data_IF_826964878447
#
_entry.id   IF_826964878447
#
_cell.length_a   1.000
_cell.length_b   1.000
_cell.length_c   1.000
_cell.angle_alpha   90.00
_cell.angle_beta   90.00
_cell.angle_gamma   90.00
#
_symmetry.space_group_name_H-M   'P 1'
#
loop_
_entity.id
_entity.type
_entity.pdbx_description
1 polymer ?
#
# COMPACT_ATOMS: atom_id res chain seq x y z
N UNK A 1 -60.69 22.72 -17.89
CA UNK A 1 -60.09 23.07 -19.10
C UNK A 1 -59.22 22.74 -20.34
N UNK A 2 -59.55 22.02 -21.09
CA UNK A 2 -58.87 21.04 -22.09
C UNK A 2 -57.54 22.17 -22.68
N UNK A 3 -56.78 22.30 -22.59
CA UNK A 3 -55.81 22.58 -24.31
C UNK A 3 -54.39 21.30 -24.12
N UNK A 4 -53.55 20.98 -24.61
CA UNK A 4 -54.18 20.29 -26.21
C UNK A 4 -53.00 19.79 -26.92
N UNK A 5 -52.62 18.71 -27.38
CA UNK A 5 -51.42 18.10 -27.35
C UNK A 5 -50.53 18.79 -28.60
N UNK A 6 -48.99 18.36 -28.48
CA UNK A 6 -47.87 18.58 -29.49
C UNK A 6 -47.40 17.20 -29.66
N UNK A 7 -47.90 16.82 -30.67
CA UNK A 7 -47.71 15.30 -31.03
C UNK A 7 -45.93 15.83 -32.05
N UNK A 8 -44.99 15.59 -31.00
CA UNK A 8 -43.81 15.20 -31.95
C UNK A 8 -43.40 13.92 -31.72
N UNK A 9 -42.91 13.07 -33.25
CA UNK A 9 -42.86 11.61 -33.40
C UNK A 9 -41.21 11.52 -32.85
N UNK A 10 -41.37 10.97 -31.81
CA UNK A 10 -40.62 10.02 -30.94
C UNK A 10 -40.09 8.78 -31.51
N UNK A 11 -39.26 8.24 -32.65
CA UNK A 11 -39.13 6.98 -33.10
C UNK A 11 -38.22 6.00 -31.45
N UNK A 12 -38.85 4.78 -31.70
CA UNK A 12 -38.55 3.77 -30.53
C UNK A 12 -36.58 4.31 -29.71
N UNK A 13 -36.44 5.33 -29.27
CA UNK A 13 -35.39 5.03 -28.80
C UNK A 13 -35.88 4.50 -27.45
N UNK A 14 -35.09 2.68 -27.26
CA UNK A 14 -34.81 2.20 -25.89
C UNK A 14 -33.95 3.28 -24.97
N UNK A 15 -33.98 4.34 -24.48
CA UNK A 15 -32.91 4.41 -23.52
C UNK A 15 -33.22 3.35 -22.32
N UNK A 16 -32.33 3.02 -21.87
CA UNK A 16 -32.50 2.16 -20.40
C UNK A 16 -32.08 2.57 -19.50
N UNK A 17 -33.48 3.20 -18.43
CA UNK A 17 -33.18 3.83 -17.33
C UNK A 17 -31.91 2.86 -16.74
N UNK A 18 -31.03 3.70 -16.67
CA UNK A 18 -29.68 3.22 -15.35
C UNK A 18 -29.98 4.11 -14.40
N UNK A 19 -30.74 3.55 -13.38
CA UNK A 19 -30.53 4.70 -11.94
C UNK A 19 -29.61 3.86 -11.31
N UNK A 20 -28.59 5.03 -11.54
CA UNK A 20 -27.49 4.65 -10.71
C UNK A 20 -27.82 5.05 -9.19
N UNK A 21 -27.64 4.54 -8.44
CA UNK A 21 -28.42 4.22 -7.18
C UNK A 21 -26.92 5.55 -6.83
N UNK A 22 -26.93 6.44 -6.88
CA UNK A 22 -25.85 7.62 -5.87
C UNK A 22 -26.21 7.17 -4.72
N UNK A 23 -25.80 7.07 -4.28
CA UNK A 23 -25.66 6.90 -2.53
C UNK A 23 -24.69 7.91 -2.19
N UNK A 24 -25.42 8.94 -2.63
CA UNK A 24 -24.58 10.29 -2.48
C UNK A 24 -25.09 10.88 -1.12
N UNK A 25 -24.20 9.97 -0.09
CA UNK A 25 -23.87 10.58 1.31
C UNK A 25 -22.03 10.50 1.16
N UNK A 26 -20.98 11.50 0.30
CA UNK A 26 -19.97 11.75 0.72
C UNK A 26 -19.85 12.78 2.00
N UNK A 27 -19.65 12.24 2.72
CA UNK A 27 -19.95 13.62 3.79
C UNK A 27 -18.29 13.88 4.24
N UNK A 28 -17.43 13.38 3.36
CA UNK A 28 -15.98 13.33 3.64
C UNK A 28 -15.48 14.10 2.68
N UNK A 29 -15.08 15.06 3.10
CA UNK A 29 -14.22 16.57 2.57
C UNK A 29 -12.58 15.80 2.16
N UNK A 30 -12.40 15.26 0.69
CA UNK A 30 -10.82 15.12 0.77
C UNK A 30 -9.90 15.91 0.85
N UNK A 31 -8.93 15.94 1.50
CA UNK A 31 -7.92 16.53 2.53
C UNK A 31 -6.97 16.64 0.96
N UNK A 32 -6.59 17.75 0.91
CA UNK A 32 -5.54 18.33 -0.29
C UNK A 32 -4.36 17.70 -0.02
N UNK A 33 -3.67 16.84 -0.62
CA UNK A 33 -2.14 16.46 -0.51
C UNK A 33 -1.22 17.51 -0.65
N UNK A 34 -1.06 17.92 -0.02
CA UNK A 34 0.54 18.90 -0.07
C UNK A 34 1.25 18.74 -0.81
N UNK A 35 1.37 19.79 -2.22
CA UNK A 35 2.02 19.26 -3.24
C UNK A 35 3.74 19.60 -2.91
N UNK A 36 3.89 19.52 -1.47
CA UNK A 36 5.89 19.58 -1.04
C UNK A 36 5.75 18.30 -0.66
N UNK A 37 4.67 16.49 -0.91
CA UNK A 37 5.43 15.58 -0.66
C UNK A 37 6.12 14.78 -1.53
N UNK A 38 7.37 15.46 -1.16
CA UNK A 38 8.58 14.56 -2.18
C UNK A 38 8.72 13.07 -2.29
N UNK A 39 7.58 12.46 -2.40
CA UNK A 39 7.99 11.42 -2.94
C UNK A 39 6.97 11.48 -3.85
N UNK A 40 7.46 11.61 -5.13
CA UNK A 40 7.21 11.85 -6.46
C UNK A 40 8.01 10.69 -6.77
N UNK A 41 6.82 9.81 -7.01
CA UNK A 41 6.47 8.24 -7.76
C UNK A 41 7.18 8.71 -9.07
N UNK A 42 8.20 8.51 -9.76
CA UNK A 42 8.42 8.35 -11.04
C UNK A 42 7.25 8.76 -12.30
N UNK A 43 7.83 10.61 -12.31
CA UNK A 43 6.81 11.40 -12.89
C UNK A 43 7.30 10.82 -14.53
N UNK A 44 6.87 9.35 -15.01
CA UNK A 44 6.56 9.08 -16.18
C UNK A 44 5.25 9.23 -16.88
N UNK A 45 5.04 10.82 -16.90
CA UNK A 45 4.68 10.94 -18.76
C UNK A 45 2.93 10.98 -18.72
N UNK A 46 2.20 11.14 -17.65
CA UNK A 46 0.87 12.18 -17.42
C UNK A 46 1.07 13.47 -17.30
N UNK A 47 1.63 14.14 -18.16
CA UNK A 47 1.58 15.77 -17.76
C UNK A 47 0.06 16.08 -18.37
N UNK A 48 -0.77 16.83 -17.45
CA UNK A 48 -1.69 17.45 -17.26
C UNK A 48 -1.93 18.41 -18.28
N UNK A 49 -0.91 18.84 -18.74
CA UNK A 49 -0.85 20.11 -20.34
C UNK A 49 -1.21 19.11 -21.21
N UNK A 50 -0.42 17.76 -21.61
CA UNK A 50 -0.97 17.16 -22.72
C UNK A 50 -2.32 16.55 -23.02
N UNK A 51 -2.57 16.48 -21.64
CA UNK A 51 -3.96 15.96 -21.14
C UNK A 51 -5.10 17.36 -21.91
N UNK A 52 -4.98 18.36 -21.52
CA UNK A 52 -5.31 19.87 -21.95
C UNK A 52 -5.22 19.69 -23.14
N UNK A 53 -3.93 19.42 -24.42
CA UNK A 53 -3.97 19.70 -25.58
C UNK A 53 -4.60 18.50 -26.24
N UNK A 54 -4.87 17.26 -25.58
CA UNK A 54 -5.96 15.73 -25.93
C UNK A 54 -7.07 16.68 -26.21
N UNK A 55 -7.45 16.95 -25.42
CA UNK A 55 -9.03 17.37 -25.53
C UNK A 55 -9.25 18.46 -26.25
N UNK A 56 -8.58 19.78 -26.46
CA UNK A 56 -8.46 20.78 -27.23
C UNK A 56 -8.12 20.08 -28.91
N UNK A 57 -7.14 19.15 -29.24
CA UNK A 57 -7.07 18.30 -30.71
C UNK A 57 -8.27 17.95 -30.75
N UNK A 58 -8.91 16.71 -29.95
CA UNK A 58 -10.04 16.17 -30.32
C UNK A 58 -11.58 17.03 -30.55
N UNK A 59 -11.37 18.40 -29.87
CA UNK A 59 -12.40 19.44 -30.06
C UNK A 59 -12.48 20.09 -31.41
N UNK A 60 -10.86 20.36 -31.75
CA UNK A 60 -11.12 20.87 -33.33
C UNK A 60 -11.20 19.65 -34.66
N UNK A 61 -10.55 18.34 -34.27
CA UNK A 61 -10.97 17.53 -35.21
C UNK A 61 -12.65 17.31 -35.36
N UNK A 62 -13.30 17.37 -34.05
CA UNK A 62 -14.60 16.98 -33.90
C UNK A 62 -15.34 18.28 -34.86
N UNK A 63 -15.04 19.27 -34.83
CA UNK A 63 -14.93 20.57 -35.50
C UNK A 63 -14.88 20.65 -36.87
N UNK A 64 -13.22 20.14 -37.68
CA UNK A 64 -13.19 19.93 -38.74
C UNK A 64 -14.44 19.26 -39.72
N UNK A 65 -14.73 17.70 -38.58
CA UNK A 65 -15.28 16.90 -39.46
C UNK A 65 -16.77 17.61 -39.35
N UNK A 66 -17.22 18.48 -38.47
CA UNK A 66 -18.47 18.73 -38.96
C UNK A 66 -18.59 19.71 -39.99
N UNK A 67 -17.67 20.44 -40.23
CA UNK A 67 -17.66 21.73 -41.10
C UNK A 67 -17.31 20.77 -42.60
N UNK A 68 -16.53 19.66 -42.39
CA UNK A 68 -16.42 19.16 -43.64
C UNK A 68 -17.95 18.37 -44.26
N UNK A 69 -18.51 17.79 -43.37
CA UNK A 69 -20.00 16.92 -43.54
C UNK A 69 -21.16 18.03 -43.50
N UNK A 70 -21.42 19.46 -43.80
CA UNK A 70 -21.73 20.56 -44.06
C UNK A 70 -21.20 21.06 -45.42
N UNK A 71 -20.04 20.80 -45.92
CA UNK A 71 -19.32 21.36 -47.22
C UNK A 71 -20.12 19.65 -48.53
N UNK A 72 -19.69 18.82 -47.71
CA UNK A 72 -20.44 17.44 -48.54
C UNK A 72 -22.18 17.60 -48.74
N UNK A 73 -22.72 17.99 -47.79
CA UNK A 73 -24.34 17.76 -47.47
C UNK A 73 -24.32 18.99 -49.13
N UNK A 74 -24.30 19.69 -49.25
CA UNK A 74 -24.83 21.32 -49.79
C UNK A 74 -24.16 20.55 -51.43
N UNK A 75 -23.50 19.72 -51.57
CA UNK A 75 -23.18 18.91 -53.05
C UNK A 75 -24.06 18.15 -53.32
N UNK A 76 -25.30 18.11 -53.47
CA UNK A 76 -26.43 17.26 -53.59
C UNK A 76 -26.07 17.43 -54.85
N UNK A 77 -25.25 16.51 -56.04
CA UNK A 77 -25.52 16.45 -57.08
C UNK A 77 -27.02 15.81 -57.97
N UNK A 78 -27.37 16.61 -58.64
CA UNK A 78 -28.41 16.53 -59.76
C UNK A 78 -27.83 15.27 -60.10
N UNK A 79 -28.78 13.96 -59.66
CA UNK A 79 -28.94 13.11 -60.40
C UNK A 79 -28.88 12.88 -62.22
N UNK A 80 -28.40 12.83 -62.60
CA UNK A 80 -28.13 12.53 -64.14
C UNK A 80 -28.31 10.86 -64.14
N UNK A 81 -29.65 10.43 -64.54
CA UNK A 81 -30.29 9.41 -64.44
C UNK A 81 -28.91 8.71 -64.71
N UNK A 82 -28.66 7.00 -64.43
CA UNK A 82 -27.81 6.15 -64.80
C UNK A 82 -28.60 5.81 -66.27
N UNK A 83 -27.66 5.56 -67.46
CA UNK A 83 -27.91 5.03 -68.39
C UNK A 83 -28.20 3.28 -68.09
N UNK A 84 -29.04 2.78 -68.97
CA UNK A 84 -29.23 1.15 -68.93
C UNK A 84 -28.01 0.46 -68.92
N UNK A 85 -27.24 0.86 -69.47
CA UNK A 85 -26.38 -0.31 -69.88
C UNK A 85 -24.92 -0.14 -69.03
N UNK A 86 -24.56 1.14 -68.80
CA UNK A 86 -23.52 1.31 -67.51
C UNK A 86 -23.98 0.85 -66.16
N UNK A 87 -25.16 0.70 -65.92
CA UNK A 87 -26.36 0.00 -64.61
C UNK A 87 -26.08 -1.19 -65.24
N UNK A 88 -26.19 -2.04 -66.18
CA UNK A 88 -25.72 -3.54 -66.03
C UNK A 88 -24.21 -3.72 -66.03
N UNK A 89 -23.19 -2.86 -66.54
CA UNK A 89 -21.99 -2.91 -66.28
C UNK A 89 -21.40 -2.84 -64.69
N UNK A 90 -22.11 -2.10 -64.13
CA UNK A 90 -21.91 -2.12 -62.55
C UNK A 90 -22.74 -3.00 -61.86
N UNK A 91 -23.69 -3.55 -62.48
CA UNK A 91 -24.29 -4.72 -61.83
C UNK A 91 -23.53 -6.32 -62.03
N UNK A 92 -23.47 -6.65 -63.18
CA UNK A 92 -22.16 -7.45 -63.46
C UNK A 92 -20.72 -7.61 -62.81
N UNK A 93 -20.50 -6.36 -62.36
CA UNK A 93 -18.81 -6.24 -62.26
C UNK A 93 -19.55 -6.62 -60.40
N UNK A 94 -20.56 -5.52 -59.76
CA UNK A 94 -20.75 -6.21 -58.37
C UNK A 94 -21.07 -7.51 -58.20
N UNK A 95 -21.58 -7.91 -59.22
CA UNK A 95 -22.51 -9.12 -58.90
C UNK A 95 -20.87 -10.74 -59.32
N UNK A 96 -19.68 -10.02 -59.84
CA UNK A 96 -18.18 -10.83 -59.94
C UNK A 96 -18.66 -11.58 -61.33
N UNK A 97 -19.00 -11.33 -62.45
CA UNK A 97 -19.65 -11.90 -63.39
C UNK A 97 -18.89 -11.38 -64.28
N UNK A 98 -17.55 -11.43 -64.15
CA UNK A 98 -16.35 -10.78 -65.58
C UNK A 98 -16.75 -11.45 -66.67
N UNK A 99 -16.99 -12.90 -67.04
CA UNK A 99 -16.86 -13.50 -68.64
C UNK A 99 -18.22 -13.05 -69.21
N UNK A 100 -19.26 -12.62 -68.44
CA UNK A 100 -20.66 -12.03 -68.58
C UNK A 100 -20.40 -10.71 -69.23
N UNK A 101 -19.49 -9.81 -68.52
CA UNK A 101 -19.65 -8.36 -68.95
C UNK A 101 -18.31 -8.07 -69.97
N UNK A 102 -17.56 -8.80 -70.45
CA UNK A 102 -16.47 -9.17 -71.39
C UNK A 102 -17.52 -9.38 -72.82
N UNK A 103 -18.15 -10.70 -72.55
CA UNK A 103 -19.41 -10.97 -73.64
C UNK A 103 -20.11 -9.70 -73.88
N UNK A 104 -20.58 -9.33 -73.35
CA UNK A 104 -21.95 -7.88 -73.16
C UNK A 104 -21.18 -6.78 -74.13
N UNK A 105 -19.93 -6.88 -73.48
CA UNK A 105 -19.18 -5.56 -73.63
C UNK A 105 -18.95 -5.40 -75.15
N UNK A 106 -18.42 -6.77 -75.55
CA UNK A 106 -17.78 -6.98 -76.73
C UNK A 106 -19.03 -7.23 -77.87
N UNK A 107 -20.03 -7.70 -77.67
CA UNK A 107 -21.47 -7.83 -78.51
C UNK A 107 -22.19 -6.19 -79.02
N UNK A 108 -22.15 -5.58 -77.00
CA UNK A 108 -22.37 -4.22 -77.56
C UNK A 108 -21.79 -3.31 -78.54
N UNK A 109 -20.45 -3.46 -78.25
CA UNK A 109 -19.50 -2.19 -79.27
C UNK A 109 -19.45 -2.75 -80.80
N UNK A 110 -20.07 -4.06 -81.19
CA UNK A 110 -19.78 -4.35 -82.27
C UNK A 110 -21.56 -4.01 -82.88
N UNK A 111 -22.27 -4.38 -82.04
CA UNK A 111 -24.22 -3.62 -82.61
C UNK A 111 -24.02 -1.99 -82.71
N UNK A 112 -22.92 -1.44 -82.13
CA UNK A 112 -23.20 -0.04 -82.12
C UNK A 112 -22.23 0.29 -83.35
N UNK A 113 -21.02 -0.42 -83.74
CA UNK A 113 -20.22 -0.32 -85.15
C UNK A 113 -20.78 -0.50 -86.03
N UNK A 114 -21.90 -1.93 -86.00
CA UNK A 114 -23.00 -1.85 -87.13
C UNK A 114 -23.95 -0.93 -87.26
N UNK A 115 -23.99 0.22 -86.88
CA UNK A 115 -25.62 1.02 -86.92
C UNK A 115 -26.82 0.81 -86.57
N UNK A 116 -26.50 -0.43 -85.57
CA UNK A 116 -27.79 -1.41 -85.09
C UNK A 116 -28.43 -0.62 -83.93
N UNK A 117 -27.59 -0.17 -83.36
CA UNK A 117 -27.74 0.24 -81.87
C UNK A 117 -27.33 1.88 -82.32
N UNK A 118 -27.96 2.76 -81.91
CA UNK A 118 -28.13 4.25 -82.04
C UNK A 118 -27.61 4.61 -79.91
N UNK A 119 -26.56 5.27 -79.93
CA UNK A 119 -26.56 5.89 -78.26
C UNK A 119 -27.94 6.18 -77.80
N UNK A 120 -28.63 6.43 -78.30
CA UNK A 120 -30.53 7.04 -78.39
C UNK A 120 -31.36 5.92 -77.71
N UNK A 121 -31.01 4.95 -78.26
CA UNK A 121 -31.74 3.54 -78.02
C UNK A 121 -31.83 3.27 -76.64
N UNK A 122 -30.51 3.57 -76.42
CA UNK A 122 -30.15 3.29 -74.67
C UNK A 122 -31.15 4.08 -73.49
N UNK A 123 -32.00 3.17 -73.27
CA UNK A 123 -33.04 4.16 -71.98
C UNK A 123 -32.32 4.44 -70.67
N UNK A 124 -32.65 5.10 -69.65
CA UNK A 124 -32.70 5.40 -68.36
C UNK A 124 -32.87 4.68 -67.57
N UNK A 125 -32.04 3.96 -66.44
CA UNK A 125 -32.39 3.25 -65.20
C UNK A 125 -33.88 3.89 -64.40
N UNK A 126 -34.69 3.32 -64.19
CA UNK A 126 -36.10 3.98 -62.85
C UNK A 126 -35.61 4.33 -62.18
N UNK A 127 -35.68 5.17 -61.67
CA UNK A 127 -34.75 6.11 -60.37
C UNK A 127 -35.18 5.22 -59.10
N UNK A 128 -36.32 4.57 -59.16
CA UNK A 128 -36.87 3.14 -58.16
C UNK A 128 -35.62 2.42 -57.96
N UNK A 129 -34.85 1.68 -58.51
CA UNK A 129 -33.77 1.07 -58.33
C UNK A 129 -32.75 1.27 -58.10
N UNK A 130 -31.87 2.59 -58.60
CA UNK A 130 -31.27 3.58 -58.13
C UNK A 130 -31.33 4.13 -56.77
N UNK A 131 -32.73 4.33 -56.34
CA UNK A 131 -33.29 4.75 -55.01
C UNK A 131 -32.62 3.45 -54.05
N UNK A 132 -33.50 2.09 -54.31
CA UNK A 132 -33.53 1.28 -53.49
C UNK A 132 -31.62 0.98 -53.16
N UNK A 133 -31.02 1.05 -54.13
CA UNK A 133 -29.57 0.61 -54.24
C UNK A 133 -28.62 1.18 -52.75
N UNK A 134 -29.49 2.55 -53.28
CA UNK A 134 -28.65 3.98 -52.38
C UNK A 134 -29.14 3.42 -50.74
N UNK A 135 -30.32 3.02 -50.71
CA UNK A 135 -31.40 2.70 -49.47
C UNK A 135 -30.45 1.18 -48.84
N UNK A 136 -30.00 0.41 -49.82
CA UNK A 136 -29.48 -0.88 -49.67
C UNK A 136 -27.72 -0.57 -48.82
N UNK A 137 -27.47 0.39 -49.34
CA UNK A 137 -25.61 0.94 -49.12
C UNK A 137 -25.99 1.68 -47.45
N UNK A 138 -27.39 2.56 -47.59
CA UNK A 138 -27.17 3.46 -46.39
C UNK A 138 -27.63 2.14 -45.42
N UNK A 139 -28.82 1.47 -45.24
CA UNK A 139 -29.11 0.47 -44.37
C UNK A 139 -27.37 -0.21 -43.75
N UNK A 140 -27.01 -0.63 -44.90
CA UNK A 140 -25.50 -1.48 -44.56
C UNK A 140 -23.97 -0.64 -43.77
N UNK A 141 -24.50 1.06 -43.99
CA UNK A 141 -23.51 1.24 -43.01
C UNK A 141 -23.77 1.73 -42.23
N UNK A 142 -25.25 1.98 -41.52
CA UNK A 142 -26.28 2.09 -40.14
C UNK A 142 -25.62 1.01 -40.07
N UNK A 143 -26.16 -0.38 -40.00
CA UNK A 143 -26.14 -1.49 -39.65
C UNK A 143 -24.34 -1.82 -39.15
N UNK A 144 -23.48 -1.47 -39.49
CA UNK A 144 -21.94 -1.30 -39.42
C UNK A 144 -21.57 -0.34 -38.22
N UNK A 145 -22.45 0.84 -38.44
CA UNK A 145 -21.82 1.87 -37.26
C UNK A 145 -22.66 1.81 -36.21
N UNK A 146 -24.25 1.35 -35.64
CA UNK A 146 -24.93 0.86 -34.73
C UNK A 146 -23.63 -0.63 -34.08
N UNK A 147 -23.13 -1.69 -35.12
CA UNK A 147 -22.12 -2.43 -34.00
C UNK A 147 -21.10 -1.61 -33.71
N UNK A 148 -20.33 -0.56 -34.34
CA UNK A 148 -19.29 0.07 -33.61
C UNK A 148 -19.91 0.81 -32.39
N UNK A 149 -21.08 1.28 -32.64
CA UNK A 149 -21.61 2.02 -31.14
C UNK A 149 -21.68 0.96 -29.80
N UNK A 150 -22.10 -0.02 -30.23
CA UNK A 150 -22.41 -1.50 -29.42
C UNK A 150 -21.20 -1.51 -28.91
N UNK A 151 -20.19 -1.93 -29.80
CA UNK A 151 -18.94 -1.56 -29.11
C UNK A 151 -18.19 -1.16 -28.13
N UNK A 152 -18.15 0.01 -28.25
CA UNK A 152 -17.81 0.84 -28.05
C UNK A 152 -18.75 1.33 -26.35
N UNK A 153 -20.04 1.22 -26.53
CA UNK A 153 -20.99 1.57 -25.31
C UNK A 153 -20.49 0.27 -24.32
N UNK A 154 -19.87 -1.12 -24.89
CA UNK A 154 -19.44 -2.34 -24.16
C UNK A 154 -18.36 -2.17 -23.51
N UNK A 155 -17.43 -1.25 -24.38
CA UNK A 155 -16.16 -1.06 -23.73
C UNK A 155 -16.21 -0.04 -22.99
N UNK A 156 -16.87 1.25 -22.96
CA UNK A 156 -17.19 2.00 -22.14
C UNK A 156 -17.70 1.71 -20.46
N UNK A 157 -18.66 0.62 -20.69
CA UNK A 157 -19.28 -0.16 -19.46
C UNK A 157 -18.43 -0.53 -18.52
N UNK A 158 -17.52 -1.52 -19.31
CA UNK A 158 -16.28 -2.17 -18.88
C UNK A 158 -15.72 -1.17 -17.85
N UNK A 159 -14.99 -0.34 -18.90
CA UNK A 159 -13.97 0.62 -18.01
C UNK A 159 -14.80 1.43 -16.82
N UNK A 160 -15.82 2.03 -17.27
CA UNK A 160 -16.63 2.31 -15.99
C UNK A 160 -16.83 1.43 -14.49
N UNK A 161 -17.24 -0.10 -14.57
CA UNK A 161 -16.89 -1.12 -13.58
C UNK A 161 -15.98 -1.30 -13.29
N UNK A 162 -14.46 -0.68 -13.77
CA UNK A 162 -12.81 -1.07 -13.47
C UNK A 162 -13.01 0.01 -12.51
N UNK A 163 -13.04 1.56 -12.86
CA UNK A 163 -13.20 2.85 -11.96
C UNK A 163 -13.61 3.13 -10.99
N UNK A 164 -15.21 2.13 -10.94
CA UNK A 164 -15.79 1.61 -9.54
C UNK A 164 -15.68 0.92 -8.88
N UNK A 165 -15.08 -0.23 -9.08
CA UNK A 165 -14.14 -1.24 -8.42
C UNK A 165 -13.01 -0.80 -7.46
N UNK A 166 -12.14 0.59 -8.20
CA UNK A 166 -11.19 1.19 -7.60
C UNK A 166 -11.20 1.79 -6.54
N UNK A 167 -12.05 2.58 -7.26
CA UNK A 167 -12.83 3.59 -6.22
C UNK A 167 -13.35 3.27 -5.12
N UNK A 168 -14.30 1.89 -4.85
CA UNK A 168 -14.69 1.02 -3.71
C UNK A 168 -13.60 0.56 -2.94
N UNK A 169 -12.57 -0.22 -3.57
CA UNK A 169 -11.39 -0.60 -2.98
C UNK A 169 -10.92 0.58 -2.32
N UNK A 170 -11.04 2.32 -2.52
CA UNK A 170 -9.82 2.89 -1.80
C UNK A 170 -10.92 3.66 -0.77
N UNK A 171 -12.24 3.52 -0.88
CA UNK A 171 -13.02 3.88 0.22
C UNK A 171 -12.60 3.33 0.89
N UNK A 172 -12.75 1.51 0.85
CA UNK A 172 -12.86 0.48 1.71
C UNK A 172 -11.62 0.48 2.53
N UNK A 173 -9.77 0.95 2.00
CA UNK A 173 -9.04 0.80 2.45
C UNK A 173 -8.96 2.16 3.28
N UNK A 174 -9.22 3.38 2.84
CA UNK A 174 -9.02 4.61 3.66
C UNK A 174 -10.47 4.14 4.86
N UNK A 175 -11.83 4.04 5.09
CA UNK A 175 -12.41 3.50 5.84
C UNK A 175 -11.36 2.43 6.99
N UNK A 176 -10.67 1.39 7.17
CA UNK A 176 -9.97 0.50 7.47
C UNK A 176 -8.97 1.43 8.04
N UNK A 177 -8.08 1.79 7.23
CA UNK A 177 -7.04 2.95 7.85
C UNK A 177 -7.37 4.11 8.74
N UNK A 178 -8.52 4.75 8.87
CA UNK A 178 -8.89 5.42 9.79
C UNK A 178 -9.58 5.08 11.03
N UNK A 179 -10.08 3.64 10.94
CA UNK A 179 -10.12 2.89 11.77
C UNK A 179 -9.12 2.12 12.77
N UNK A 180 -7.98 1.98 12.08
CA UNK A 180 -6.52 1.32 12.81
C UNK A 180 -5.88 2.68 13.25
N UNK A 181 -5.80 3.97 12.59
CA UNK A 181 -5.38 5.46 13.17
C UNK A 181 -6.53 5.39 14.40
N UNK A 182 -7.72 5.75 14.24
CA UNK A 182 -8.84 5.65 15.80
C UNK A 182 -8.12 5.00 16.64
N UNK A 183 -7.71 3.39 16.41
CA UNK A 183 -7.41 2.88 17.38
C UNK A 183 -5.71 2.91 18.26
N UNK A 184 -5.41 3.36 17.46
CA UNK A 184 -3.41 3.91 17.80
C UNK A 184 -3.79 5.26 18.73
N UNK A 185 -4.21 5.99 18.06
CA UNK A 185 -4.71 7.18 18.77
C UNK A 185 -5.15 6.70 20.89
N UNK A 186 -6.51 5.83 20.35
CA UNK A 186 -6.92 5.36 21.57
C UNK A 186 -5.93 5.16 22.69
N UNK A 187 -4.77 4.04 22.28
CA UNK A 187 -3.55 3.14 22.92
C UNK A 187 -2.55 4.34 23.43
N UNK A 188 -2.50 5.49 22.55
CA UNK A 188 -1.43 6.51 22.85
C UNK A 188 -1.97 7.64 24.29
N UNK A 189 -3.81 7.50 24.00
CA UNK A 189 -4.18 8.65 24.99
C UNK A 189 -3.99 7.74 26.32
N UNK A 190 -4.03 6.25 25.87
CA UNK A 190 -4.33 5.41 27.42
C UNK A 190 -2.74 5.13 28.17
N UNK A 191 -2.25 5.29 27.37
CA UNK A 191 -0.42 5.43 27.32
C UNK A 191 0.24 6.47 28.35
N UNK A 192 -0.55 7.57 27.17
CA UNK A 192 -0.18 8.81 28.32
C UNK A 192 -0.93 9.23 29.73
N UNK A 193 -2.03 8.56 29.32
CA UNK A 193 -2.71 8.66 30.83
C UNK A 193 -1.88 7.71 32.45
N UNK A 194 -1.40 6.78 31.94
CA UNK A 194 -0.76 5.32 32.03
C UNK A 194 0.79 6.73 33.15
N UNK A 195 1.47 6.96 32.22
CA UNK A 195 2.38 7.79 32.56
C UNK A 195 2.57 8.73 33.40
N UNK A 196 1.62 9.77 33.23
CA UNK A 196 1.13 10.64 34.02
C UNK A 196 0.78 10.14 35.17
N UNK A 197 -0.03 9.00 35.41
CA UNK A 197 -0.16 8.50 36.85
C UNK A 197 1.03 8.16 37.48
N UNK A 198 2.32 8.18 36.78
CA UNK A 198 3.49 7.63 37.42
C UNK A 198 4.25 8.68 38.11
N UNK A 199 3.77 9.99 37.47
CA UNK A 199 4.46 11.21 38.26
C UNK A 199 4.52 11.70 39.46
N UNK A 200 3.49 11.85 40.01
CA UNK A 200 3.13 11.84 41.59
C UNK A 200 3.96 10.52 42.57
N UNK A 201 4.04 9.72 41.83
CA UNK A 201 4.61 8.22 42.71
C UNK A 201 6.06 8.73 42.75
N UNK A 202 6.35 9.38 41.46
CA UNK A 202 8.33 9.59 41.42
C UNK A 202 8.38 10.91 42.44
N UNK A 203 7.62 11.64 41.77
CA UNK A 203 8.04 12.82 43.01
C UNK A 203 8.05 12.67 44.42
N UNK A 204 6.62 12.01 45.02
CA UNK A 204 6.88 11.35 45.98
C UNK A 204 8.00 10.78 46.41
N UNK A 205 8.69 9.52 45.52
CA UNK A 205 10.02 8.99 45.92
C UNK A 205 11.46 9.70 45.91
N UNK A 206 11.12 11.12 44.87
CA UNK A 206 12.30 12.29 45.64
C UNK A 206 12.56 12.52 46.56
N UNK A 207 11.28 13.28 46.83
CA UNK A 207 11.04 14.02 48.31
C UNK A 207 11.46 13.40 49.10
N UNK A 208 11.01 11.68 49.45
CA UNK A 208 11.18 10.71 50.34
C UNK A 208 12.98 10.45 50.90
N UNK A 209 13.27 10.81 49.36
CA UNK A 209 15.04 10.44 49.10
C UNK A 209 15.55 11.99 49.63
N UNK A 210 14.83 12.94 49.13
CA UNK A 210 15.86 14.06 49.96
C UNK A 210 15.62 14.26 51.22
N UNK A 211 14.36 13.52 51.80
CA UNK A 211 14.01 13.72 53.08
C UNK A 211 14.98 12.78 54.13
N UNK A 212 15.12 12.18 53.57
CA UNK A 212 16.18 10.83 54.09
C UNK A 212 17.49 11.48 54.36
N UNK A 213 18.04 11.79 52.84
CA UNK A 213 19.11 12.36 53.06
C UNK A 213 19.54 13.52 53.55
N UNK A 214 18.83 14.86 54.01
CA UNK A 214 18.93 15.87 55.12
C UNK A 214 18.86 15.10 55.92
N UNK A 215 18.40 13.95 56.75
CA UNK A 215 17.84 13.56 58.45
C UNK A 215 19.47 12.48 58.17
N UNK A 216 20.19 11.99 56.95
CA UNK A 216 21.21 11.27 57.82
C UNK A 216 22.44 12.10 57.63
N UNK A 217 22.39 13.29 57.02
CA UNK A 217 23.53 14.34 57.63
C UNK A 217 23.01 15.14 58.97
N UNK A 218 21.67 15.59 59.41
CA UNK A 218 21.52 15.67 60.80
C UNK A 218 22.77 14.43 61.79
N UNK A 219 21.80 13.67 61.59
CA UNK A 219 22.45 12.66 62.32
C UNK A 219 24.07 12.15 62.54
N UNK A 220 24.63 12.59 61.13
CA UNK A 220 26.26 13.03 61.34
C UNK A 220 26.61 13.33 61.66
N UNK A 221 26.07 14.76 61.83
CA UNK A 221 26.59 16.01 62.68
C UNK A 221 26.09 15.46 64.30
N UNK A 222 25.36 14.97 64.49
CA UNK A 222 25.23 14.84 65.94
C UNK A 222 25.89 13.66 66.69
N UNK A 223 26.43 12.25 65.66
CA UNK A 223 27.53 11.71 65.73
C UNK A 223 28.71 12.14 66.26
N UNK A 224 28.94 13.15 65.17
CA UNK A 224 30.37 13.88 65.20
C UNK A 224 30.49 14.87 66.22
N UNK A 225 29.91 15.71 66.66
CA UNK A 225 29.42 16.21 67.76
C UNK A 225 29.87 15.37 69.17
N UNK A 226 29.15 13.61 69.19
CA UNK A 226 29.15 12.91 70.35
C UNK A 226 30.46 12.34 70.58
N UNK A 227 31.25 12.13 69.45
CA UNK A 227 32.40 11.45 69.04
C UNK A 227 33.00 13.01 69.70
N UNK A 228 32.85 13.95 69.12
CA UNK A 228 34.27 15.05 69.41
C UNK A 228 34.19 15.36 71.13
N UNK A 229 32.72 15.09 71.74
CA UNK A 229 32.50 15.32 73.46
C UNK A 229 33.41 13.58 74.36
N UNK A 230 33.32 12.75 73.50
CA UNK A 230 33.83 11.16 73.90
C UNK A 230 35.65 11.50 73.95
N UNK A 231 35.60 12.17 72.82
CA UNK A 231 37.36 12.32 72.28
C UNK A 231 37.84 13.19 73.30
N UNK A 232 37.01 14.25 73.65
CA UNK A 232 37.38 15.32 74.49
C UNK A 232 37.31 15.35 75.92
N UNK A 233 36.58 14.01 76.63
CA UNK A 233 36.49 13.66 77.88
C UNK A 233 37.81 12.12 77.94
N UNK A 234 37.93 11.52 76.70
CA UNK A 234 39.15 10.54 76.76
C UNK A 234 40.58 11.39 76.88
N UNK A 235 40.59 12.62 76.35
CA UNK A 235 41.68 13.06 76.19
C UNK A 235 41.71 13.74 77.66
N UNK A 236 40.81 13.92 78.47
CA UNK A 236 41.20 14.62 80.07
C UNK A 236 41.19 13.05 80.88
N UNK A 237 40.56 12.38 80.81
CA UNK A 237 40.87 11.08 81.25
C UNK A 237 42.52 10.95 80.87
N UNK A 238 43.04 10.52 80.25
CA UNK A 238 44.52 10.50 79.59
C UNK A 238 45.00 11.62 80.61
N UNK A 239 44.97 12.48 80.34
CA UNK A 239 45.87 13.87 80.84
C UNK A 239 45.71 13.19 82.48
N UNK A 240 44.89 13.05 82.92
CA UNK A 240 44.31 12.61 84.52
C UNK A 240 45.05 11.29 85.00
N UNK A 241 45.11 10.42 83.70
CA UNK A 241 45.87 8.77 84.22
C UNK A 241 47.80 9.11 84.22
N UNK A 242 47.90 10.26 83.03
CA UNK A 242 49.45 10.22 82.76
C UNK A 242 49.99 10.89 83.97
N UNK A 243 49.32 11.56 85.03
CA UNK A 243 50.09 12.11 86.66
C UNK A 243 50.10 10.52 87.41
N UNK A 244 49.96 9.60 87.07
CA UNK A 244 50.19 8.61 87.70
C UNK A 244 50.54 6.90 87.24
N UNK A 245 52.01 7.37 86.85
CA UNK A 245 52.93 6.43 86.67
C UNK A 245 53.07 5.08 87.43
N UNK A 246 52.35 4.33 87.02
CA UNK A 246 52.49 2.83 87.51
C UNK A 246 52.72 2.01 86.33
N UNK A 247 53.34 1.01 86.26
CA UNK A 247 53.78 0.35 84.85
C UNK A 247 53.20 -1.09 85.47
N UNK A 248 52.94 -1.51 83.95
CA UNK A 248 53.11 -3.37 83.64
C UNK A 248 51.77 -3.99 84.10
N UNK A 249 51.25 -5.28 83.14
CA UNK A 249 51.94 -5.64 81.22
C UNK A 249 51.27 -6.34 80.85
N UNK A 250 50.78 -6.13 79.29
CA UNK A 250 50.38 -7.19 78.16
C UNK A 250 50.07 -8.40 78.38
N UNK A 251 49.02 -9.09 77.94
CA UNK A 251 49.45 -10.59 77.37
C UNK A 251 48.52 -10.61 76.46
N UNK A 252 49.27 -10.76 75.32
CA UNK A 252 49.13 -11.24 73.89
C UNK A 252 48.62 -12.10 73.62
N UNK A 253 47.36 -12.48 73.34
CA UNK A 253 46.10 -13.65 72.76
C UNK A 253 47.04 -13.44 71.84
N UNK A 254 47.99 -14.75 71.27
CA UNK A 254 47.65 -14.96 69.47
C UNK A 254 46.39 -15.65 69.19
N UNK A 255 45.62 -15.34 67.91
CA UNK A 255 45.03 -15.95 67.65
C UNK A 255 45.47 -16.66 66.25
N UNK A 256 45.66 -17.86 65.69
CA UNK A 256 45.69 -18.07 64.54
C UNK A 256 44.73 -18.19 63.48
N UNK A 257 43.92 -17.75 62.96
CA UNK A 257 43.07 -18.18 62.07
C UNK A 257 43.48 -19.13 61.47
N UNK A 258 42.61 -20.63 60.81
CA UNK A 258 42.89 -21.47 60.39
C UNK A 258 42.25 -20.79 59.26
N UNK A 259 42.45 -21.24 57.91
CA UNK A 259 41.83 -21.42 56.97
C UNK A 259 40.78 -22.34 56.41
N UNK A 260 39.71 -22.12 56.78
CA UNK A 260 38.70 -23.23 56.47
C UNK A 260 38.58 -23.07 55.02
N UNK A 261 38.71 -24.12 54.23
CA UNK A 261 38.20 -24.20 53.11
C UNK A 261 36.96 -24.22 52.61
N UNK A 262 35.86 -23.39 51.84
CA UNK A 262 34.62 -24.32 51.46
C UNK A 262 33.15 -23.50 52.25
N UNK A 263 33.39 -22.41 52.40
CA UNK A 263 32.15 -22.15 53.11
C UNK A 263 31.54 -20.44 52.79
N UNK A 264 30.83 -20.84 51.84
CA UNK A 264 30.22 -19.51 51.01
C UNK A 264 29.56 -18.43 51.96
N UNK A 265 30.29 -17.18 51.35
CA UNK A 265 30.44 -16.61 52.55
C UNK A 265 28.74 -15.35 52.75
N UNK A 266 28.49 -15.23 53.27
CA UNK A 266 27.11 -13.68 54.13
C UNK A 266 26.27 -13.44 52.88
N UNK A 267 27.70 -12.60 51.83
CA UNK A 267 27.13 -12.02 50.76
C UNK A 267 26.70 -12.69 49.36
N UNK A 268 27.57 -13.68 49.81
CA UNK A 268 27.00 -15.02 48.20
C UNK A 268 26.10 -15.85 48.66
N UNK A 269 25.48 -16.13 49.78
CA UNK A 269 24.53 -16.49 50.44
C UNK A 269 23.19 -15.84 50.13
N UNK A 270 23.39 -14.56 50.31
CA UNK A 270 22.22 -13.61 50.26
C UNK A 270 22.13 -13.44 48.45
N UNK A 271 22.93 -13.19 47.75
CA UNK A 271 22.36 -13.31 46.20
C UNK A 271 21.78 -14.63 45.58
N UNK A 272 22.34 -15.61 46.30
CA UNK A 272 21.62 -17.10 45.89
C UNK A 272 20.46 -17.04 46.48
N UNK A 273 19.86 -17.01 47.78
CA UNK A 273 18.56 -16.75 48.14
C UNK A 273 17.67 -15.28 47.50
N UNK A 274 18.40 -14.25 46.88
CA UNK A 274 17.65 -13.33 46.18
C UNK A 274 17.16 -13.64 44.69
N UNK A 275 18.30 -15.04 44.00
CA UNK A 275 17.80 -15.98 43.08
C UNK A 275 16.62 -16.62 43.16
N UNK A 276 16.82 -17.52 44.23
CA UNK A 276 15.38 -18.16 44.18
C UNK A 276 14.52 -17.33 44.65
N UNK A 277 14.27 -16.87 45.33
CA UNK A 277 12.98 -15.49 45.70
C UNK A 277 12.75 -14.89 44.07
N UNK A 278 13.31 -14.46 43.13
CA UNK A 278 12.98 -14.07 42.00
C UNK A 278 12.20 -15.00 41.21
N UNK A 279 12.96 -15.87 41.25
CA UNK A 279 11.91 -17.61 40.46
C UNK A 279 10.85 -17.71 40.70
N UNK A 280 10.22 -17.68 42.79
CA UNK A 280 9.17 -17.62 43.24
C UNK A 280 7.88 -16.53 42.53
N UNK A 281 8.65 -15.44 42.71
CA UNK A 281 7.60 -14.12 42.35
C UNK A 281 7.08 -13.87 40.95
N UNK A 282 7.90 -14.56 39.92
CA UNK A 282 7.76 -14.25 38.40
C UNK A 282 6.74 -15.71 37.55
N UNK A 283 5.86 -16.11 39.02
CA UNK A 283 4.52 -17.08 38.21
C UNK A 283 4.66 -17.60 37.10
N UNK A 284 6.27 -18.22 36.65
CA UNK A 284 6.21 -19.47 35.46
C UNK A 284 6.71 -20.76 36.00
N UNK A 285 5.28 -21.43 36.06
CA UNK A 285 5.38 -22.80 36.99
C UNK A 285 6.25 -23.56 36.20
N UNK A 286 6.34 -24.14 36.93
CA UNK A 286 7.74 -25.70 36.61
C UNK A 286 7.74 -26.42 35.43
N UNK A 287 8.59 -26.53 34.21
CA UNK A 287 8.63 -27.09 33.18
C UNK A 287 7.63 -28.24 33.12
N UNK A 288 6.58 -28.59 33.20
CA UNK A 288 6.21 -29.82 32.77
C UNK A 288 6.27 -30.57 31.28
N UNK A 289 6.80 -31.72 31.70
CA UNK A 289 7.07 -32.64 30.20
C UNK A 289 6.23 -33.42 29.75
N UNK A 290 4.90 -33.23 30.31
CA UNK A 290 3.64 -34.09 29.83
C UNK A 290 2.92 -32.88 28.95
N UNK A 291 2.78 -31.69 29.10
CA UNK A 291 2.14 -30.94 28.51
C UNK A 291 2.80 -30.28 27.58
N UNK A 292 3.98 -30.65 26.98
CA UNK A 292 4.43 -29.92 25.69
C UNK A 292 4.07 -30.48 24.61
N UNK A 293 3.51 -29.47 23.63
CA UNK A 293 2.68 -29.14 22.12
C UNK A 293 3.34 -30.07 21.45
N UNK A 294 4.62 -30.52 21.32
CA UNK A 294 5.43 -30.83 20.89
C UNK A 294 5.15 -32.74 20.63
N UNK A 295 5.00 -32.91 21.58
CA UNK A 295 4.24 -34.54 22.17
C UNK A 295 3.05 -34.78 21.80
N UNK A 296 2.26 -34.22 21.50
CA UNK A 296 0.90 -34.42 21.05
C UNK A 296 0.81 -34.94 19.78
N UNK A 297 0.60 -36.36 19.06
CA UNK A 297 0.47 -36.89 18.34
C UNK A 297 -0.74 -36.79 17.92
N UNK A 298 -0.79 -35.24 17.30
CA UNK A 298 -1.59 -35.17 16.53
C UNK A 298 -2.17 -35.61 15.15
N UNK A 299 -2.82 -36.59 14.15
CA UNK A 299 -2.87 -36.77 13.08
C UNK A 299 -1.77 -35.59 11.81
N UNK A 300 -0.81 -36.18 11.69
CA UNK A 300 0.35 -35.55 10.43
C UNK A 300 -1.10 -35.72 8.78
N UNK A 301 -0.66 -35.08 8.02
CA UNK A 301 -1.24 -35.49 6.88
C UNK A 301 -0.02 -36.17 6.14
N UNK A 302 -0.18 -37.17 5.36
CA UNK A 302 0.53 -38.09 4.52
C UNK A 302 2.06 -37.51 4.02
N UNK A 303 1.76 -35.97 3.70
CA UNK A 303 2.93 -34.95 2.39
C UNK A 303 3.85 -34.44 3.15
N UNK A 304 3.42 -34.27 4.52
CA UNK A 304 4.22 -33.17 5.27
C UNK A 304 5.60 -33.76 5.63
N UNK A 305 6.76 -32.86 4.72
CA UNK A 305 8.20 -33.79 5.29
C UNK A 305 8.40 -33.40 6.94
N UNK A 306 9.29 -33.93 6.58
CA UNK A 306 9.96 -33.94 8.19
C UNK A 306 10.38 -32.52 8.72
N UNK A 307 10.70 -32.11 10.20
CA UNK A 307 10.84 -30.83 10.53
C UNK A 307 12.85 -31.53 10.84
N UNK A 308 13.45 -30.62 10.71
CA UNK A 308 15.20 -31.35 11.03
C UNK A 308 15.06 -31.05 12.41
N UNK A 309 15.71 -32.52 13.08
CA UNK A 309 16.12 -32.40 14.93
C UNK A 309 16.95 -31.41 14.87
N UNK A 310 16.76 -30.55 15.65
CA UNK A 310 17.28 -29.38 16.44
C UNK A 310 18.46 -29.66 17.32
N UNK A 311 19.45 -29.44 16.75
CA UNK A 311 21.15 -30.47 17.20
C UNK A 311 21.81 -29.68 18.37
N UNK A 312 20.26 -28.35 19.02
CA UNK A 312 20.72 -27.56 20.23
C UNK A 312 22.11 -26.73 20.11
N UNK A 313 23.45 -27.02 19.30
CA UNK A 313 24.53 -26.58 19.22
C UNK A 313 24.53 -25.33 18.46
N UNK A 314 24.92 -23.96 18.22
CA UNK A 314 25.14 -22.82 17.82
C UNK A 314 26.13 -22.86 16.90
N UNK A 315 26.07 -23.13 15.46
CA UNK A 315 27.22 -23.65 14.66
C UNK A 315 27.88 -21.92 15.05
N UNK A 316 27.72 -20.90 15.32
CA UNK A 316 28.60 -19.44 15.18
C UNK A 316 29.42 -19.45 16.65
N UNK A 317 29.28 -20.17 17.76
CA UNK A 317 29.27 -20.16 18.99
C UNK A 317 31.33 -20.26 18.33
N UNK A 318 31.83 -20.41 18.02
CA UNK A 318 33.19 -20.89 17.37
C UNK A 318 33.69 -19.82 16.74
N UNK A 319 32.97 -18.67 16.09
CA UNK A 319 33.48 -17.15 15.38
C UNK A 319 33.22 -16.32 16.67
N UNK A 320 32.89 -16.57 17.78
CA UNK A 320 32.98 -15.76 18.75
C UNK A 320 34.25 -15.51 19.46
N UNK A 321 35.01 -16.97 19.52
CA UNK A 321 36.36 -16.33 19.42
C UNK A 321 37.69 -15.48 18.87
N UNK A 322 37.38 -15.52 17.55
CA UNK A 322 37.94 -15.12 16.36
C UNK A 322 37.81 -13.37 16.49
N UNK A 323 36.83 -12.54 17.35
CA UNK A 323 36.67 -11.44 17.57
C UNK A 323 37.19 -10.80 18.65
N UNK A 324 38.04 -10.67 18.94
CA UNK A 324 38.26 -10.40 20.45
C UNK A 324 39.92 -9.00 19.79
N UNK A 325 39.55 -8.26 19.36
CA UNK A 325 40.09 -6.93 19.62
C UNK A 325 39.24 -5.76 18.82
N UNK A 326 38.83 -5.11 19.80
CA UNK A 326 37.91 -3.98 19.13
C UNK A 326 38.52 -2.66 18.21
N UNK A 327 37.97 -2.99 16.94
CA UNK A 327 38.65 -2.30 16.14
C UNK A 327 37.76 -0.80 16.26
N UNK A 328 38.23 -0.01 15.79
CA UNK A 328 38.15 1.54 16.19
C UNK A 328 37.09 2.02 15.38
N UNK A 329 35.96 2.87 16.18
CA UNK A 329 35.12 3.54 15.04
C UNK A 329 35.50 4.07 14.28
N UNK A 330 35.02 3.87 13.00
CA UNK A 330 35.60 4.28 12.03
C UNK A 330 36.56 3.56 10.35
N UNK A 331 36.66 2.44 10.70
CA UNK A 331 37.22 1.34 10.11
C UNK A 331 36.35 0.14 9.39
N UNK A 332 35.32 0.82 8.66
CA UNK A 332 34.29 -0.61 7.86
C UNK A 332 35.13 -0.84 6.96
N UNK A 333 35.65 -1.87 6.72
CA UNK A 333 36.18 -2.13 4.82
C UNK A 333 34.99 -3.43 4.66
N UNK A 334 34.36 -2.89 3.50
CA UNK A 334 33.63 -3.87 3.23
C UNK A 334 34.35 -5.25 2.53
N UNK A 335 33.86 -6.08 2.50
CA UNK A 335 34.83 -7.33 2.83
C UNK A 335 34.10 -8.04 1.59
N UNK A 336 32.90 -7.72 1.23
CA UNK A 336 31.85 -8.82 0.12
C UNK A 336 30.40 -8.12 -0.03
N UNK A 337 30.34 -8.34 -1.67
CA UNK A 337 28.86 -7.89 -1.99
C UNK A 337 28.23 -9.00 -2.43
N UNK A 338 26.96 -9.45 -1.64
CA UNK A 338 26.03 -10.06 -2.40
C UNK A 338 24.91 -9.82 -3.00
N UNK A 339 24.37 -9.75 -4.26
CA UNK A 339 23.33 -10.18 -4.90
C UNK A 339 22.16 -10.46 -4.56
N UNK A 340 21.28 -10.60 -3.42
CA UNK A 340 20.06 -11.39 -3.50
C UNK A 340 19.01 -11.45 -4.10
N UNK A 341 18.65 -9.86 -4.45
CA UNK A 341 17.90 -9.86 -5.44
C UNK A 341 17.61 -8.92 -5.99
N UNK A 342 16.68 -8.54 -7.40
CA UNK A 342 16.59 -7.50 -8.37
C UNK A 342 15.68 -6.40 -8.29
N UNK A 343 14.83 -6.29 -7.36
CA UNK A 343 13.69 -6.02 -6.29
C UNK A 343 14.35 -5.10 -4.96
N UNK A 344 13.41 -4.02 -5.36
CA UNK A 344 14.23 -2.84 -4.18
C UNK A 344 13.73 -3.41 -3.02
N UNK A 345 14.36 -3.83 -1.66
CA UNK A 345 14.10 -4.05 -0.37
C UNK A 345 13.49 -3.18 0.50
N UNK A 346 11.89 -3.33 1.00
CA UNK A 346 11.73 -2.37 1.84
C UNK A 346 12.00 -2.56 3.71
N UNK A 347 12.61 -3.54 3.79
CA UNK A 347 13.18 -4.01 5.20
C UNK A 347 14.05 -4.73 5.28
N UNK A 348 15.09 -4.78 5.68
CA UNK A 348 16.44 -5.97 6.12
C UNK A 348 16.21 -6.26 7.98
N UNK A 349 15.36 -6.87 8.47
CA UNK A 349 14.97 -7.80 9.80
C UNK A 349 16.49 -8.37 10.21
N UNK A 350 17.23 -8.09 11.27
CA UNK A 350 18.49 -8.46 11.92
C UNK A 350 18.18 -9.68 12.79
#
# INVERSE_FOLDING_TARGET
MDTEAAAGAEGPFCLQQVTITEDSEDDYQYEEVPADDKFSLLEGDEDLTKALQTIQEQSEDAQIIAQQLVLTSKHSVSEIPEAVDDFLCNFLIRMGMARTLDCFQTERYELMQKGVLEPKDIGFVPDIYTHNQHLETENKSLKKDLENYKIAASKAKEALLKIQKERDFHRMHHKRVVQEKNRLISDIKRLKTHYASYEPMLRQLTEKYQAVLRQKMLTSLERDRAIGQVTGLQATLQNLESGRAIEVPVTRAGHKCKMNDGLQGPTQKTVQEAREQRIAYTGVAPYDPAKDPRKQLGKRYPKDSEFPVDTQVNPNLARVKECTRPLKPGLYKLSNTLRVHDLAVSCVMF
#
